data_IF_104088639852
#
_entry.id   IF_104088639852
#
_cell.length_a   1.000
_cell.length_b   1.000
_cell.length_c   1.000
_cell.angle_alpha   90.00
_cell.angle_beta   90.00
_cell.angle_gamma   90.00
#
_symmetry.space_group_name_H-M   'P 1'
#
loop_
_entity.id
_entity.type
_entity.pdbx_description
1 polymer ?
#
# COMPACT_ATOMS: atom_id res chain seq x y z
N UNK A 1 -41.45 -15.16 28.88
CA UNK A 1 -40.05 -14.80 29.52
C UNK A 1 -38.95 -15.77 29.63
N UNK A 2 -39.62 -17.08 30.54
CA UNK A 2 -38.63 -18.30 30.48
C UNK A 2 -38.19 -19.08 28.90
N UNK A 3 -40.00 -19.38 28.19
CA UNK A 3 -40.07 -20.08 27.26
C UNK A 3 -38.39 -19.27 26.11
N UNK A 4 -38.34 -17.87 26.23
CA UNK A 4 -37.85 -16.87 25.22
C UNK A 4 -36.14 -17.37 25.49
N UNK A 5 -35.88 -16.87 26.47
CA UNK A 5 -34.21 -17.62 27.68
C UNK A 5 -34.21 -18.79 27.04
N UNK A 6 -34.74 -19.73 27.01
CA UNK A 6 -34.59 -21.44 27.23
C UNK A 6 -34.28 -21.81 25.41
N UNK A 7 -35.12 -20.90 24.56
CA UNK A 7 -34.84 -20.68 23.05
C UNK A 7 -33.94 -19.98 22.49
N UNK A 8 -33.37 -18.80 23.28
CA UNK A 8 -32.03 -17.93 23.21
C UNK A 8 -30.67 -18.79 23.33
N UNK A 9 -30.99 -20.10 24.77
CA UNK A 9 -29.81 -20.33 24.96
C UNK A 9 -29.55 -21.37 24.24
N UNK A 10 -30.72 -22.49 23.51
CA UNK A 10 -30.85 -23.51 22.64
C UNK A 10 -29.62 -22.86 21.56
N UNK A 11 -29.86 -21.93 20.54
CA UNK A 11 -29.32 -21.91 19.69
C UNK A 11 -27.95 -20.34 19.94
N UNK A 12 -27.83 -19.71 20.91
CA UNK A 12 -26.94 -18.67 20.53
C UNK A 12 -25.69 -19.28 21.47
N UNK A 13 -25.52 -20.20 23.25
CA UNK A 13 -24.58 -20.78 23.47
C UNK A 13 -23.82 -21.95 22.36
N UNK A 14 -24.46 -22.35 21.65
CA UNK A 14 -23.33 -23.25 20.63
C UNK A 14 -22.80 -22.68 19.56
N UNK A 15 -23.74 -21.25 19.17
CA UNK A 15 -23.58 -20.54 18.14
C UNK A 15 -21.83 -19.42 18.91
N UNK A 16 -22.42 -19.00 20.00
CA UNK A 16 -20.95 -18.46 20.38
C UNK A 16 -19.89 -19.16 20.94
N UNK A 17 -19.82 -20.62 21.51
CA UNK A 17 -18.70 -21.58 21.57
C UNK A 17 -18.32 -21.55 20.20
N UNK A 18 -18.88 -21.72 19.40
CA UNK A 18 -17.93 -22.03 17.90
C UNK A 18 -17.29 -20.77 17.29
N UNK A 19 -17.91 -19.61 17.78
CA UNK A 19 -17.27 -18.49 17.34
C UNK A 19 -16.00 -18.09 18.37
N UNK A 20 -15.98 -18.65 19.42
CA UNK A 20 -14.68 -18.50 20.29
C UNK A 20 -13.71 -19.61 20.12
N UNK A 21 -14.81 -20.63 19.48
CA UNK A 21 -13.41 -21.74 19.53
C UNK A 21 -12.76 -21.45 18.22
N UNK A 22 -13.42 -20.91 16.97
CA UNK A 22 -12.42 -20.73 15.95
C UNK A 22 -12.23 -18.77 16.23
N UNK A 23 -12.57 -18.16 16.65
CA UNK A 23 -12.30 -16.79 17.00
C UNK A 23 -12.47 -16.04 15.67
N UNK A 24 -14.05 -16.18 14.94
CA UNK A 24 -14.47 -15.69 13.97
C UNK A 24 -14.93 -14.46 14.33
N UNK A 25 -14.33 -13.20 14.07
CA UNK A 25 -14.72 -11.72 13.80
C UNK A 25 -16.39 -11.23 13.49
N UNK A 26 -16.29 -11.74 12.38
CA UNK A 26 -17.91 -11.51 12.10
C UNK A 26 -19.17 -12.55 12.73
N UNK A 27 -18.50 -13.38 12.82
CA UNK A 27 -19.91 -14.55 13.71
C UNK A 27 -19.61 -14.16 15.43
N UNK A 28 -18.82 -13.51 15.89
CA UNK A 28 -18.70 -12.89 17.13
C UNK A 28 -19.19 -11.70 17.16
N UNK A 29 -19.33 -10.63 16.33
CA UNK A 29 -20.22 -9.67 16.06
C UNK A 29 -21.60 -9.75 15.90
N UNK A 30 -21.82 -10.84 15.23
CA UNK A 30 -23.25 -11.06 14.75
C UNK A 30 -24.27 -11.75 16.64
N UNK A 31 -23.28 -12.77 16.90
CA UNK A 31 -23.89 -13.23 18.56
C UNK A 31 -23.70 -12.25 19.59
N UNK A 32 -23.34 -11.35 19.86
CA UNK A 32 -22.78 -10.15 20.37
C UNK A 32 -24.30 -9.22 20.21
N UNK A 33 -24.30 -8.91 18.68
CA UNK A 33 -25.80 -8.24 18.74
C UNK A 33 -27.16 -8.75 18.84
N UNK A 34 -27.36 -10.51 18.66
CA UNK A 34 -28.39 -10.63 18.81
C UNK A 34 -28.77 -10.91 20.23
N UNK A 35 -28.29 -11.46 20.88
CA UNK A 35 -27.48 -11.12 22.48
C UNK A 35 -28.18 -10.23 23.34
N UNK A 36 -27.03 -8.95 22.84
CA UNK A 36 -27.98 -8.12 23.51
C UNK A 36 -29.25 -7.39 23.25
N UNK A 37 -30.06 -8.06 22.00
CA UNK A 37 -31.31 -8.12 21.20
C UNK A 37 -31.80 -8.46 22.53
N UNK A 38 -31.85 -9.57 22.86
CA UNK A 38 -32.25 -10.33 23.45
C UNK A 38 -32.56 -10.43 25.21
N UNK A 39 -31.31 -9.74 25.50
CA UNK A 39 -30.65 -9.43 26.69
C UNK A 39 -30.37 -10.71 27.47
N UNK A 40 -30.01 -12.04 26.80
CA UNK A 40 -29.10 -12.95 26.90
C UNK A 40 -27.31 -12.87 27.48
N UNK A 41 -27.56 -12.89 28.88
CA UNK A 41 -26.39 -13.41 29.19
C UNK A 41 -25.92 -14.65 29.27
N UNK A 42 -24.37 -15.09 28.43
CA UNK A 42 -23.89 -16.25 29.10
C UNK A 42 -22.46 -15.95 29.35
N UNK A 43 -21.42 -17.17 30.00
CA UNK A 43 -20.03 -16.67 30.23
C UNK A 43 -19.54 -16.80 28.94
N UNK A 44 -20.15 -17.44 27.37
CA UNK A 44 -19.48 -17.17 26.09
C UNK A 44 -19.73 -16.00 25.66
N UNK A 45 -21.10 -15.69 26.05
CA UNK A 45 -21.14 -13.94 25.49
C UNK A 45 -20.36 -13.03 26.04
N UNK A 46 -19.97 -13.14 27.12
CA UNK A 46 -18.74 -12.15 27.85
C UNK A 46 -18.07 -11.98 27.43
N UNK A 47 -17.41 -13.32 27.14
CA UNK A 47 -16.62 -13.54 26.70
C UNK A 47 -15.47 -13.12 25.19
N UNK A 48 -17.03 -13.18 24.38
CA UNK A 48 -16.86 -12.36 23.33
C UNK A 48 -17.00 -11.25 23.52
N UNK A 49 -17.31 -10.55 24.05
CA UNK A 49 -17.67 -8.91 24.57
C UNK A 49 -16.04 -8.35 24.92
N UNK A 50 -15.84 -9.34 25.93
CA UNK A 50 -13.92 -9.05 26.21
C UNK A 50 -12.86 -9.02 25.04
N UNK A 51 -13.17 -10.15 24.03
CA UNK A 51 -12.28 -9.97 22.87
C UNK A 51 -12.63 -9.20 21.78
N UNK A 52 -13.87 -8.74 21.76
CA UNK A 52 -13.90 -7.50 20.50
C UNK A 52 -13.95 -6.11 20.90
N UNK A 53 -13.33 -5.85 22.14
CA UNK A 53 -12.97 -4.88 23.01
C UNK A 53 -11.40 -4.53 22.94
N UNK A 54 -10.67 -5.79 22.50
CA UNK A 54 -9.06 -5.74 22.06
C UNK A 54 -8.97 -5.38 21.36
N UNK A 55 -8.12 -4.08 21.08
CA UNK A 55 -7.37 -4.01 20.19
C UNK A 55 -7.06 -4.79 18.71
N UNK A 56 -7.63 -4.15 17.50
CA UNK A 56 -7.86 -4.88 16.35
C UNK A 56 -6.67 -6.10 16.23
N UNK A 57 -5.47 -5.48 16.30
CA UNK A 57 -3.62 -6.06 16.44
C UNK A 57 -3.60 -7.24 17.06
N UNK A 58 -4.07 -7.09 18.54
CA UNK A 58 -4.59 -8.47 19.55
C UNK A 58 -5.23 -9.14 19.10
N UNK A 59 -6.30 -8.92 19.00
CA UNK A 59 -7.57 -9.90 18.17
C UNK A 59 -6.67 -10.81 16.95
N UNK A 60 -6.21 -9.74 16.02
CA UNK A 60 -5.66 -10.58 15.03
C UNK A 60 -4.44 -11.62 15.38
N UNK A 61 -3.83 -11.01 16.25
CA UNK A 61 -2.47 -12.31 16.86
C UNK A 61 -3.19 -13.26 17.26
N UNK A 62 -4.42 -13.22 17.88
CA UNK A 62 -5.07 -14.42 18.40
C UNK A 62 -6.00 -15.16 17.53
N UNK A 63 -6.52 -14.87 16.49
CA UNK A 63 -6.78 -15.18 15.78
C UNK A 63 -5.63 -16.35 14.85
N UNK A 64 -4.45 -15.80 14.31
CA UNK A 64 -3.43 -15.98 13.98
C UNK A 64 -3.05 -17.19 14.72
N UNK A 65 -2.77 -17.26 16.27
CA UNK A 65 -1.90 -18.19 16.93
C UNK A 65 -3.34 -19.68 16.73
N UNK A 66 -4.81 -19.15 16.52
CA UNK A 66 -5.69 -20.33 16.26
C UNK A 66 -5.98 -21.08 14.97
N UNK A 67 -5.98 -20.18 13.90
CA UNK A 67 -5.48 -20.56 12.53
C UNK A 67 -4.14 -21.43 12.25
N UNK A 68 -2.78 -21.09 13.20
CA UNK A 68 -1.74 -22.17 13.42
C UNK A 68 -2.54 -23.67 13.74
N UNK A 69 -3.01 -23.15 15.10
CA UNK A 69 -3.52 -24.69 15.80
C UNK A 69 -4.27 -25.10 15.12
N UNK A 70 -5.46 -24.84 14.40
CA UNK A 70 -6.18 -25.43 13.53
C UNK A 70 -5.16 -25.92 12.30
N UNK A 71 -4.41 -25.95 11.82
CA UNK A 71 -3.88 -26.38 10.55
C UNK A 71 -4.38 -25.35 9.77
N UNK A 72 -4.96 -24.06 9.57
CA UNK A 72 -5.37 -23.59 8.54
C UNK A 72 -4.73 -22.41 7.78
N UNK A 73 -3.37 -22.93 6.52
CA UNK A 73 -2.87 -22.48 6.27
C UNK A 73 -3.52 -20.72 5.22
N UNK A 74 -4.81 -21.06 5.02
CA UNK A 74 -5.18 -19.67 4.16
C UNK A 74 -5.34 -18.77 5.15
N UNK A 75 -6.25 -19.23 6.07
CA UNK A 75 -6.31 -18.22 7.43
C UNK A 75 -5.05 -17.74 8.07
N UNK A 76 -4.03 -18.55 8.26
CA UNK A 76 -3.07 -17.79 8.73
C UNK A 76 -2.16 -16.39 7.61
N UNK A 77 -2.19 -17.16 6.61
CA UNK A 77 -1.54 -16.10 5.56
C UNK A 77 -2.48 -15.01 5.26
N UNK A 78 -4.26 -15.19 5.86
CA UNK A 78 -5.07 -13.89 5.50
C UNK A 78 -5.17 -12.57 7.00
N UNK A 79 -4.45 -13.73 7.83
CA UNK A 79 -3.93 -12.98 9.03
C UNK A 79 -2.68 -12.35 9.29
N UNK A 80 -1.83 -12.87 9.14
CA UNK A 80 -0.28 -12.13 8.88
C UNK A 80 -0.46 -11.07 7.76
N UNK A 81 -1.48 -11.41 6.80
CA UNK A 81 -1.48 -10.03 6.08
C UNK A 81 -2.22 -8.45 6.42
N UNK A 82 -3.17 -9.24 7.19
CA UNK A 82 -4.35 -8.42 8.06
C UNK A 82 -3.30 -7.69 9.65
N UNK A 83 -2.42 -8.45 9.90
CA UNK A 83 -1.55 -7.25 11.16
C UNK A 83 -0.24 -6.52 10.02
N UNK A 84 0.10 -7.16 8.80
CA UNK A 84 0.93 -6.43 7.91
C UNK A 84 0.27 -5.02 7.99
N UNK A 85 -1.14 -4.90 7.54
CA UNK A 85 -1.57 -4.13 6.97
C UNK A 85 -2.19 -3.24 8.16
N UNK A 86 -2.34 -3.46 9.19
CA UNK A 86 -2.60 -3.07 10.58
C UNK A 86 -1.49 -1.96 10.85
N UNK A 87 -0.31 -2.68 10.98
CA UNK A 87 0.79 -1.46 11.10
C UNK A 87 1.48 -1.09 10.33
N UNK A 88 0.86 -1.30 8.94
CA UNK A 88 1.46 -0.11 7.97
C UNK A 88 0.34 1.42 8.03
N UNK A 89 -0.70 0.90 8.50
CA UNK A 89 -1.49 1.99 8.47
C UNK A 89 -1.12 2.80 9.68
N UNK A 90 -0.95 1.86 10.59
CA UNK A 90 -0.63 2.62 12.27
C UNK A 90 1.03 3.56 12.11
N UNK A 91 1.54 3.05 11.40
CA UNK A 91 2.63 3.47 11.06
C UNK A 91 3.14 4.58 9.90
N UNK A 92 2.21 4.96 8.68
CA UNK A 92 2.14 5.10 7.56
C UNK A 92 3.02 6.21 7.56
N UNK A 93 3.18 7.61 8.52
CA UNK A 93 4.45 8.31 8.38
C UNK A 93 5.43 7.93 7.45
N UNK A 94 6.47 6.66 8.19
CA UNK A 94 7.51 5.77 8.25
C UNK A 94 7.62 5.43 7.02
N UNK A 95 6.84 6.03 6.23
CA UNK A 95 6.75 4.98 4.36
C UNK A 95 6.09 5.89 3.73
N UNK A 96 6.60 7.23 4.10
CA UNK A 96 6.68 8.08 2.51
C UNK A 96 7.15 8.13 2.22
N UNK A 97 7.11 8.25 0.85
CA UNK A 97 8.22 8.39 -0.34
C UNK A 97 9.83 8.91 -0.16
N UNK A 98 9.60 10.09 0.55
CA UNK A 98 10.70 10.57 1.17
C UNK A 98 11.74 10.16 2.00
N UNK A 99 11.34 8.80 3.00
CA UNK A 99 12.40 7.74 3.54
C UNK A 99 12.26 6.67 3.04
N UNK A 100 12.59 6.75 1.68
CA UNK A 100 12.79 5.71 0.96
C UNK A 100 14.88 5.53 1.30
N UNK A 101 15.19 4.21 1.72
CA UNK A 101 16.85 4.48 2.25
C UNK A 101 17.67 5.03 1.14
N UNK A 102 17.59 4.91 -0.28
CA UNK A 102 18.07 5.36 -1.42
C UNK A 102 18.02 6.15 -2.39
N UNK A 103 17.07 7.30 -1.82
CA UNK A 103 16.41 8.08 -2.37
C UNK A 103 17.59 9.14 -2.44
N UNK A 104 17.63 10.27 -3.65
CA UNK A 104 18.88 11.13 -3.17
C UNK A 104 18.52 12.74 -2.46
N UNK A 105 19.40 12.94 -1.67
CA UNK A 105 19.10 13.88 -1.55
C UNK A 105 18.57 14.97 -2.20
N UNK A 106 17.33 15.77 -1.72
CA UNK A 106 17.24 16.82 -2.66
C UNK A 106 17.99 17.91 -3.02
N UNK A 107 18.93 17.79 -2.38
CA UNK A 107 20.18 19.07 -2.71
C UNK A 107 20.67 17.84 -3.77
N UNK A 108 21.63 17.06 -3.66
CA UNK A 108 22.34 15.56 -4.62
C UNK A 108 21.15 15.84 -6.14
N UNK A 109 19.55 15.45 -6.02
CA UNK A 109 19.27 15.64 -6.94
C UNK A 109 18.96 16.81 -7.67
N UNK A 110 18.98 17.97 -7.27
CA UNK A 110 19.30 19.29 -7.77
C UNK A 110 20.53 19.76 -8.50
N UNK A 111 21.97 19.20 -7.98
CA UNK A 111 22.94 19.60 -8.36
C UNK A 111 23.69 18.35 -8.90
N UNK A 112 22.97 17.18 -9.76
CA UNK A 112 23.51 16.08 -10.22
C UNK A 112 23.47 16.97 -12.05
N UNK A 113 24.57 16.19 -12.79
CA UNK A 113 25.45 16.67 -13.97
C UNK A 113 25.41 18.19 -14.16
N UNK A 114 25.10 18.80 -15.27
CA UNK A 114 25.48 19.96 -15.44
C UNK A 114 24.49 20.70 -14.77
N UNK A 115 23.26 20.54 -14.12
CA UNK A 115 22.82 21.10 -13.24
C UNK A 115 23.28 21.82 -12.22
N UNK A 116 24.69 21.46 -11.89
CA UNK A 116 25.49 22.61 -10.64
C UNK A 116 25.56 23.91 -11.66
N UNK A 117 25.50 23.78 -12.96
CA UNK A 117 25.82 24.88 -13.60
C UNK A 117 25.09 25.71 -13.45
N UNK A 118 23.74 25.64 -13.18
CA UNK A 118 22.39 26.35 -13.01
C UNK A 118 22.35 27.31 -11.52
N UNK A 119 21.44 28.56 -12.10
CA UNK A 119 20.95 29.59 -11.01
C UNK A 119 20.32 28.68 -9.88
N UNK A 120 21.16 29.75 -8.58
CA UNK A 120 20.53 29.64 -6.73
C UNK A 120 18.96 29.16 -7.14
N UNK A 121 18.51 29.44 -7.59
CA UNK A 121 17.04 29.44 -7.80
C UNK A 121 16.81 28.59 -8.46
N UNK A 122 17.19 28.05 -9.73
CA UNK A 122 16.56 27.32 -10.26
C UNK A 122 16.88 25.62 -10.15
N UNK A 123 18.01 25.41 -8.95
CA UNK A 123 18.43 24.45 -8.10
C UNK A 123 17.57 24.72 -6.61
N UNK A 124 17.01 25.70 -6.00
CA UNK A 124 16.05 25.30 -5.21
C UNK A 124 14.76 24.95 -5.74
N UNK A 125 14.10 25.45 -6.98
CA UNK A 125 13.01 24.89 -7.49
C UNK A 125 13.10 23.67 -7.97
N UNK A 126 14.22 22.72 -8.49
CA UNK A 126 13.95 21.07 -8.65
C UNK A 126 14.41 20.37 -7.77
N UNK A 127 15.12 20.83 -6.25
CA UNK A 127 15.10 20.44 -5.04
C UNK A 127 13.47 20.55 -5.05
N UNK A 128 12.90 21.57 -4.41
CA UNK A 128 11.11 21.33 -3.71
C UNK A 128 10.26 20.67 -4.83
N UNK A 129 10.99 20.27 -5.80
CA UNK A 129 10.08 19.58 -7.31
C UNK A 129 10.06 17.86 -7.45
N UNK A 130 10.80 17.60 -6.43
CA UNK A 130 12.06 16.27 -6.60
C UNK A 130 11.29 15.40 -6.60
N UNK A 131 9.96 15.15 -5.62
CA UNK A 131 9.39 14.10 -5.58
C UNK A 131 7.68 14.53 -5.74
N UNK A 132 7.29 16.00 -6.54
CA UNK A 132 5.84 16.32 -6.84
C UNK A 132 6.06 16.05 -8.61
N UNK A 133 4.84 16.24 -8.77
CA UNK A 133 4.58 16.18 -10.47
C UNK A 133 4.92 16.96 -11.28
N UNK A 134 5.47 16.42 -12.49
CA UNK A 134 6.71 17.12 -13.54
C UNK A 134 6.44 16.65 -15.20
N UNK A 135 5.89 17.49 -15.80
CA UNK A 135 5.73 17.46 -17.19
C UNK A 135 6.93 17.53 -17.96
N UNK A 136 8.54 17.78 -17.12
CA UNK A 136 9.55 17.84 -18.06
C UNK A 136 10.27 16.36 -17.80
N UNK A 137 11.07 16.00 -18.41
CA UNK A 137 11.75 14.73 -18.15
C UNK A 137 12.87 15.38 -17.14
N UNK A 138 13.10 13.77 -16.44
CA UNK A 138 14.12 14.53 -14.97
C UNK A 138 15.54 14.56 -15.66
N UNK A 139 16.68 15.52 -14.93
CA UNK A 139 17.61 15.40 -15.32
C UNK A 139 18.79 14.13 -14.79
N UNK A 140 18.13 13.75 -13.78
CA UNK A 140 18.71 12.81 -13.06
C UNK A 140 17.47 11.82 -12.38
N UNK A 141 18.44 10.56 -12.54
CA UNK A 141 17.63 9.75 -11.09
C UNK A 141 17.23 10.14 -10.08
N UNK A 142 15.77 9.61 -9.26
CA UNK A 142 15.22 9.88 -7.78
C UNK A 142 16.60 9.66 -7.17
N UNK A 143 16.91 8.20 -7.26
CA UNK A 143 17.09 7.01 -6.34
C UNK A 143 18.68 7.33 -6.62
N UNK A 144 19.46 6.64 -5.94
CA UNK A 144 20.99 6.16 -5.90
C UNK A 144 21.67 5.20 -6.89
N UNK A 145 21.80 5.38 -8.14
CA UNK A 145 21.67 4.75 -9.43
C UNK A 145 23.69 4.50 -9.68
N UNK A 146 23.66 3.58 -10.50
CA UNK A 146 25.12 3.67 -11.06
C UNK A 146 24.60 4.48 -12.38
N UNK A 147 25.91 4.92 -13.04
CA UNK A 147 25.46 6.07 -13.94
C UNK A 147 25.11 5.26 -15.32
N UNK A 148 25.17 4.44 -15.87
CA UNK A 148 24.62 3.72 -16.86
C UNK A 148 22.87 3.63 -16.46
N UNK A 149 22.47 3.05 -15.18
CA UNK A 149 20.90 2.55 -14.71
C UNK A 149 20.47 3.89 -14.30
N UNK A 150 21.30 5.25 -14.01
CA UNK A 150 20.81 6.55 -13.63
C UNK A 150 20.54 7.07 -14.95
N UNK A 151 21.31 7.00 -16.35
CA UNK A 151 20.72 7.18 -17.18
C UNK A 151 19.65 6.73 -18.18
N UNK A 152 19.25 5.56 -17.77
CA UNK A 152 18.39 4.73 -18.11
C UNK A 152 16.86 4.72 -17.69
N UNK A 153 16.63 5.44 -16.05
CA UNK A 153 15.99 5.74 -15.38
C UNK A 153 15.10 7.07 -15.58
N UNK A 154 15.99 8.19 -16.06
CA UNK A 154 15.62 9.21 -17.21
C UNK A 154 15.20 9.05 -18.36
N UNK A 155 15.22 7.93 -19.29
CA UNK A 155 14.98 7.46 -20.25
C UNK A 155 13.30 7.23 -19.97
N UNK A 156 13.65 5.95 -19.00
CA UNK A 156 11.68 5.34 -18.37
C UNK A 156 11.38 6.52 -18.13
N UNK A 157 11.40 7.73 -17.14
CA UNK A 157 10.85 8.61 -16.65
C UNK A 157 10.21 9.50 -18.37
N UNK A 158 10.79 9.72 -19.46
CA UNK A 158 10.42 10.05 -20.82
C UNK A 158 9.34 9.27 -20.90
N UNK A 159 9.30 8.04 -21.24
CA UNK A 159 8.69 7.12 -21.86
C UNK A 159 7.09 7.17 -20.64
N UNK A 160 7.35 7.12 -19.45
CA UNK A 160 6.46 7.52 -18.94
C UNK A 160 5.53 8.86 -19.01
N UNK A 161 5.95 10.01 -18.88
CA UNK A 161 5.36 11.26 -19.40
C UNK A 161 4.62 11.09 -20.66
N UNK A 162 5.48 10.06 -22.18
CA UNK A 162 4.60 9.84 -23.30
C UNK A 162 3.52 9.07 -23.25
N UNK A 163 3.48 8.11 -21.78
CA UNK A 163 2.34 7.22 -22.06
C UNK A 163 1.45 8.06 -22.01
N UNK A 164 1.36 8.79 -20.94
CA UNK A 164 0.40 10.07 -20.05
C UNK A 164 -0.07 10.68 -20.77
N UNK A 165 0.48 10.82 -22.09
CA UNK A 165 0.29 11.87 -23.01
C UNK A 165 0.58 13.18 -22.93
N UNK A 166 1.60 13.65 -21.75
CA UNK A 166 2.31 14.90 -21.67
C UNK A 166 3.38 14.97 -22.49
N UNK A 167 4.22 14.21 -23.29
CA UNK A 167 4.86 14.10 -24.53
C UNK A 167 4.40 13.50 -25.55
N UNK A 168 5.32 13.85 -26.44
CA UNK A 168 4.90 13.08 -28.19
C UNK A 168 4.92 11.69 -28.46
N UNK A 169 4.19 11.39 -28.42
CA UNK A 169 4.75 9.47 -29.11
C UNK A 169 3.63 8.77 -29.96
N UNK A 170 4.57 8.42 -30.89
CA UNK A 170 3.52 7.70 -32.01
C UNK A 170 2.57 6.43 -31.35
N UNK A 171 2.87 5.60 -30.64
CA UNK A 171 2.63 4.76 -29.95
C UNK A 171 3.18 5.03 -28.05
N UNK A 172 2.04 4.93 -27.72
CA UNK A 172 2.06 5.39 -25.97
C UNK A 172 2.08 3.94 -25.72
N UNK A 173 1.40 3.23 -25.90
CA UNK A 173 1.41 2.01 -25.01
C UNK A 173 3.03 1.28 -25.15
N UNK A 174 3.27 1.56 -26.66
CA UNK A 174 5.28 0.63 -26.68
C UNK A 174 5.55 1.62 -25.75
N UNK A 175 5.31 2.41 -25.32
CA UNK A 175 6.38 3.60 -23.81
C UNK A 175 6.22 2.91 -22.61
N UNK A 176 4.92 2.38 -21.99
CA UNK A 176 4.85 1.55 -20.64
C UNK A 176 5.09 0.34 -21.38
N UNK A 177 5.01 -0.03 -21.99
CA UNK A 177 6.47 -1.39 -22.45
C UNK A 177 7.30 -1.51 -22.00
N UNK A 178 8.07 0.09 -22.43
CA UNK A 178 9.75 -0.23 -22.09
C UNK A 178 9.68 -0.27 -20.50
N UNK A 179 8.75 0.98 -19.86
CA UNK A 179 8.85 0.79 -18.54
C UNK A 179 8.99 -0.56 -17.82
N UNK A 180 7.53 -1.35 -18.08
CA UNK A 180 7.52 -2.40 -17.68
C UNK A 180 8.60 -3.79 -17.41
N UNK A 181 9.10 -3.73 -19.14
CA UNK A 181 10.12 -4.47 -19.32
C UNK A 181 11.31 -4.07 -18.56
N UNK A 182 11.94 -2.91 -18.90
CA UNK A 182 12.91 -2.60 -18.12
C UNK A 182 12.94 -3.05 -16.24
N UNK A 183 11.98 -3.04 -15.54
CA UNK A 183 10.99 -3.54 -14.27
C UNK A 183 11.26 -4.79 -14.22
N UNK A 184 11.41 -5.83 -15.28
CA UNK A 184 11.67 -7.27 -14.95
C UNK A 184 12.77 -7.30 -15.40
N UNK A 185 13.36 -6.75 -16.48
CA UNK A 185 14.96 -6.86 -16.58
C UNK A 185 15.88 -6.46 -15.47
N UNK A 186 15.80 -5.64 -15.05
CA UNK A 186 17.03 -4.67 -14.12
C UNK A 186 15.95 -4.52 -12.88
N UNK A 187 16.53 -5.23 -11.77
CA UNK A 187 15.65 -4.93 -10.67
C UNK A 187 16.56 -4.24 -9.93
N UNK A 188 17.36 -3.31 -9.71
CA UNK A 188 18.17 -2.40 -9.65
C UNK A 188 17.08 -0.86 -9.93
N UNK A 189 16.26 -1.51 -11.12
CA UNK A 189 15.78 0.24 -11.59
C UNK A 189 14.07 -0.29 -10.90
N UNK A 190 13.69 -1.14 -10.35
CA UNK A 190 12.26 -1.40 -9.77
C UNK A 190 11.94 -0.28 -9.04
N UNK A 191 12.76 -0.07 -7.62
CA UNK A 191 12.27 1.18 -6.62
C UNK A 191 12.36 2.52 -7.60
N UNK A 192 13.49 3.03 -8.38
CA UNK A 192 13.41 3.93 -9.42
C UNK A 192 11.69 4.11 -10.07
N UNK A 193 11.38 3.05 -10.61
CA UNK A 193 9.81 3.19 -11.30
C UNK A 193 9.12 3.30 -10.28
N UNK A 194 8.99 2.70 -9.18
CA UNK A 194 7.84 2.98 -8.38
C UNK A 194 7.84 4.28 -7.63
N UNK A 195 8.95 4.66 -7.56
CA UNK A 195 9.14 6.44 -7.15
C UNK A 195 8.56 7.58 -8.32
N UNK A 196 9.12 7.29 -9.47
CA UNK A 196 8.52 7.96 -10.56
C UNK A 196 7.28 7.91 -10.71
N UNK A 197 6.78 6.95 -10.50
CA UNK A 197 5.05 6.73 -11.17
C UNK A 197 4.59 7.58 -9.75
N UNK A 198 4.69 7.14 -8.35
CA UNK A 198 4.46 7.89 -7.48
C UNK A 198 4.62 8.93 -7.34
N UNK A 199 5.63 9.83 -7.85
CA UNK A 199 5.88 11.26 -7.65
C UNK A 199 5.35 12.02 -8.96
N UNK A 200 4.73 10.97 -10.03
CA UNK A 200 3.68 11.92 -10.75
C UNK A 200 1.91 10.97 -10.15
N UNK A 201 1.32 10.73 -9.63
CA UNK A 201 0.57 10.74 -8.64
C UNK A 201 0.49 11.62 -7.69
N UNK A 202 1.63 12.20 -7.08
CA UNK A 202 1.47 13.11 -5.96
C UNK A 202 1.00 14.41 -6.33
N UNK A 203 0.23 14.95 -5.70
CA UNK A 203 -0.32 16.13 -6.30
C UNK A 203 -1.30 16.52 -6.77
N UNK A 204 -1.49 15.59 -7.64
CA UNK A 204 -2.01 15.21 -9.18
C UNK A 204 -3.41 14.50 -8.96
N UNK A 205 -3.66 14.99 -7.52
CA UNK A 205 -5.58 14.25 -7.69
C UNK A 205 -6.37 15.68 -8.23
N UNK A 206 -7.32 14.94 -8.93
CA UNK A 206 -8.26 15.76 -10.01
C UNK A 206 -8.21 16.00 -10.94
N UNK A 207 -6.41 16.27 -11.98
CA UNK A 207 -6.20 16.32 -12.72
C UNK A 207 -6.93 15.43 -13.93
N UNK A 208 -7.50 14.97 -15.07
CA UNK A 208 -7.78 14.36 -16.00
C UNK A 208 -5.91 13.77 -16.46
N UNK A 209 -5.03 13.94 -16.24
CA UNK A 209 -3.69 13.36 -16.44
C UNK A 209 -2.90 12.15 -15.50
N UNK A 210 -3.87 12.21 -14.55
CA UNK A 210 -3.73 11.28 -13.48
C UNK A 210 -3.78 9.60 -13.57
N UNK A 211 -4.61 9.38 -14.46
CA UNK A 211 -5.36 7.63 -14.96
C UNK A 211 -4.54 7.04 -15.53
N UNK A 212 -3.48 7.46 -16.81
CA UNK A 212 -2.56 6.87 -16.79
C UNK A 212 -1.46 6.41 -16.02
N UNK A 213 -1.26 7.03 -15.15
CA UNK A 213 0.59 6.67 -13.67
C UNK A 213 -0.48 5.82 -13.37
N UNK A 214 -1.84 5.83 -12.83
CA UNK A 214 -2.67 4.63 -11.50
C UNK A 214 -2.69 3.51 -12.56
N UNK A 215 -2.87 3.54 -13.85
CA UNK A 215 -2.77 2.15 -14.87
C UNK A 215 -1.26 1.76 -14.91
N UNK A 216 -0.50 2.62 -15.22
CA UNK A 216 1.15 1.79 -15.09
C UNK A 216 1.30 1.73 -13.73
N UNK A 217 1.06 2.16 -12.99
CA UNK A 217 1.18 1.64 -11.07
C UNK A 217 0.79 0.20 -11.14
N UNK A 218 -0.83 -0.21 -11.84
CA UNK A 218 -1.45 -1.58 -11.58
C UNK A 218 -0.43 -2.15 -12.60
N UNK A 219 -0.59 -2.46 -13.96
CA UNK A 219 0.71 -2.48 -14.89
C UNK A 219 1.77 -3.30 -14.17
N UNK A 220 2.89 -2.56 -13.48
CA UNK A 220 4.08 -2.18 -12.92
C UNK A 220 3.77 -3.22 -11.60
N UNK A 221 2.33 -3.55 -10.86
CA UNK A 221 2.11 -4.37 -9.67
C UNK A 221 2.05 -5.94 -10.07
N UNK A 222 1.32 -6.09 -11.33
CA UNK A 222 0.91 -7.39 -11.80
C UNK A 222 2.72 -7.70 -12.63
N UNK A 223 3.22 -7.03 -13.11
CA UNK A 223 4.81 -7.31 -13.49
C UNK A 223 5.64 -7.99 -13.16
N UNK A 224 6.14 -7.28 -12.11
CA UNK A 224 7.37 -7.67 -11.24
C UNK A 224 6.89 -6.48 -9.53
N UNK A 225 7.01 -7.74 -8.36
CA UNK A 225 7.09 -7.10 -7.08
C UNK A 225 7.87 -5.91 -6.80
N UNK A 226 7.01 -4.54 -6.46
CA UNK A 226 7.96 -3.55 -5.87
C UNK A 226 9.37 -3.92 -4.97
N UNK A 227 8.83 -4.78 -4.07
CA UNK A 227 10.55 -5.64 -3.37
C UNK A 227 11.26 -4.63 -2.64
N UNK A 228 12.71 -4.66 -2.00
CA UNK A 228 13.56 -4.01 -1.96
C UNK A 228 13.59 -2.22 -1.40
N UNK A 229 12.57 -2.89 0.00
CA UNK A 229 12.35 -1.54 0.99
C UNK A 229 10.89 -0.37 0.31
N UNK A 230 10.60 -0.59 -1.19
CA UNK A 230 9.94 0.23 -1.59
C UNK A 230 8.41 -0.44 -1.43
N UNK A 231 7.92 -1.00 -1.28
CA UNK A 231 6.38 -2.12 -0.93
C UNK A 231 5.88 -1.67 0.06
N UNK A 232 6.56 -1.13 1.20
CA UNK A 232 5.56 -0.55 2.40
C UNK A 232 5.36 0.92 1.53
N UNK A 233 6.05 1.32 1.09
CA UNK A 233 5.80 2.99 1.15
C UNK A 233 4.93 3.02 -0.55
N UNK A 234 4.72 1.90 -1.46
CA UNK A 234 3.93 1.50 -2.80
C UNK A 234 2.36 1.07 -1.95
N UNK A 235 2.58 0.40 -0.71
CA UNK A 235 0.97 0.16 -0.15
C UNK A 235 0.75 1.21 0.68
N UNK A 236 1.29 1.71 1.65
CA UNK A 236 0.73 3.05 2.15
C UNK A 236 0.19 4.23 1.18
N UNK A 237 1.17 4.06 0.29
CA UNK A 237 0.49 5.28 -0.77
C UNK A 237 -0.45 4.93 -1.50
N UNK A 238 -1.13 3.71 -1.74
CA UNK A 238 -1.99 3.26 -2.42
C UNK A 238 -3.56 3.67 -0.92
N UNK A 239 -2.69 2.90 0.06
CA UNK A 239 -3.73 3.60 1.16
C UNK A 239 -4.21 4.96 1.19
N UNK A 240 -3.46 5.62 0.82
CA UNK A 240 -3.77 6.98 1.32
C UNK A 240 -4.96 8.03 0.16
N UNK A 241 -4.33 7.14 -1.44
CA UNK A 241 -5.10 7.31 -1.89
C UNK A 241 -6.56 6.57 -2.48
N UNK A 242 -6.62 5.52 -1.85
CA UNK A 242 -7.88 4.46 -1.65
C UNK A 242 -9.08 5.58 -1.74
N UNK A 243 -10.23 5.62 -3.03
CA UNK A 243 -11.30 6.38 -2.66
C UNK A 243 -12.56 5.64 -0.90
N UNK A 244 -12.81 6.63 -0.69
CA UNK A 244 -13.67 6.10 0.78
C UNK A 244 -14.75 5.10 0.34
N UNK A 245 -14.18 3.60 1.21
CA UNK A 245 -15.12 2.48 0.72
C UNK A 245 -16.58 1.93 0.51
#
# INVERSE_FOLDING_TARGET
>A
VAKLEANAERRLAPEADEALWVLDKGRMEAVLAEADRLRFVNEHVERIRELLRLPAEKLVELQLKKAVELNDRVRVINRELTLRGLYLEKNAFLFAPEHFPKLRTPHDFACAKMAALLSRSLRQELAAGMLRHASKPLHTSLTELEPALAKEATALFKCLLAYAGERPAPFPQAMALQVLQAGVDSPELVPEIYLQILKQLQDNRGRVGCRPYWELLTLALMSFAPGSGVDDIVHVFCLAHAGPA
#
